data_IF_260711520046
#
_entry.id   IF_260711520046
#
_cell.length_a   1.000
_cell.length_b   1.000
_cell.length_c   1.000
_cell.angle_alpha   90.00
_cell.angle_beta   90.00
_cell.angle_gamma   90.00
#
_symmetry.space_group_name_H-M   'P 1'
#
loop_
_entity.id
_entity.type
_entity.pdbx_description
1 polymer ?
#
# COMPACT_ATOMS: atom_id res chain seq x y z
N UNK A 1 -2.40 20.92 17.01
CA UNK A 1 -2.83 20.55 15.16
C UNK A 1 -4.01 19.39 15.42
N UNK A 2 -5.47 20.59 15.03
CA UNK A 2 -5.95 19.53 15.12
C UNK A 2 -6.11 18.47 13.76
N UNK A 3 -6.23 17.32 14.06
CA UNK A 3 -6.64 16.37 12.64
C UNK A 3 -8.20 15.88 12.64
N UNK A 4 -8.85 16.09 11.52
CA UNK A 4 -10.11 15.50 11.69
C UNK A 4 -10.14 14.33 10.39
N UNK A 5 -10.85 13.44 11.04
CA UNK A 5 -11.23 12.35 9.30
C UNK A 5 -12.87 12.50 8.97
N UNK A 6 -12.38 12.64 7.57
CA UNK A 6 -13.98 12.91 6.78
C UNK A 6 -14.02 11.45 6.03
N UNK A 7 -15.10 10.61 5.96
CA UNK A 7 -15.78 9.80 4.49
C UNK A 7 -16.58 10.30 3.45
N UNK A 8 -16.24 10.46 2.54
CA UNK A 8 -17.27 10.86 1.22
C UNK A 8 -17.34 9.95 0.39
N UNK A 9 -18.01 9.46 -0.17
CA UNK A 9 -18.64 8.75 -1.53
C UNK A 9 -18.46 9.53 -2.81
N UNK A 10 -17.26 8.62 -3.18
CA UNK A 10 -16.69 9.06 -4.77
C UNK A 10 -17.59 8.44 -5.76
N UNK A 11 -17.69 8.82 -6.80
CA UNK A 11 -18.50 8.43 -8.23
C UNK A 11 -17.56 8.22 -9.13
N UNK A 12 -16.49 7.52 -9.13
CA UNK A 12 -15.72 7.03 -10.56
C UNK A 12 -16.27 7.15 -11.88
N UNK A 13 -16.38 7.12 -12.78
CA UNK A 13 -16.40 6.23 -13.93
C UNK A 13 -16.17 5.25 -14.28
N UNK A 14 -16.77 4.19 -15.40
CA UNK A 14 -16.04 2.58 -15.37
C UNK A 14 -14.47 2.56 -15.77
N UNK A 15 -13.78 3.52 -16.51
CA UNK A 15 -12.41 3.37 -16.49
C UNK A 15 -11.65 3.45 -15.98
N UNK A 16 -11.76 4.98 -14.64
CA UNK A 16 -11.44 4.86 -13.34
C UNK A 16 -11.49 3.79 -12.72
N UNK A 17 -12.86 3.24 -12.39
CA UNK A 17 -12.96 2.06 -11.36
C UNK A 17 -12.17 0.75 -11.79
N UNK A 18 -12.21 1.05 -13.00
CA UNK A 18 -11.03 -0.33 -13.55
C UNK A 18 -9.44 -0.40 -13.22
N UNK A 19 -8.92 1.03 -13.41
CA UNK A 19 -7.67 1.47 -12.55
C UNK A 19 -7.79 1.55 -11.22
N UNK A 20 -9.04 1.84 -10.63
CA UNK A 20 -8.53 1.71 -9.34
C UNK A 20 -8.63 0.17 -8.51
N UNK A 21 -9.21 -0.41 -9.68
CA UNK A 21 -9.11 -2.05 -9.14
C UNK A 21 -7.98 -2.59 -9.68
N UNK A 22 -7.54 -2.20 -10.62
CA UNK A 22 -6.34 -2.21 -10.90
C UNK A 22 -5.16 -1.81 -10.14
N UNK A 23 -5.10 -0.65 -9.58
CA UNK A 23 -4.41 -0.12 -8.23
C UNK A 23 -4.14 -0.81 -7.09
N UNK A 24 -5.45 -1.30 -5.98
CA UNK A 24 -5.71 -2.33 -5.68
C UNK A 24 -5.25 -3.22 -5.76
N UNK A 25 -5.22 -4.09 -6.79
CA UNK A 25 -4.34 -5.81 -6.95
C UNK A 25 -2.96 -5.47 -7.10
N UNK A 26 -2.69 -4.19 -7.66
CA UNK A 26 -1.08 -4.34 -7.56
C UNK A 26 -0.18 -4.01 -6.33
N UNK A 27 -1.14 -2.88 -5.61
CA UNK A 27 -0.60 -2.60 -4.55
C UNK A 27 -0.71 -4.01 -3.56
N UNK A 28 -1.84 -5.07 -3.70
CA UNK A 28 -1.50 -6.23 -3.33
C UNK A 28 -0.64 -7.01 -3.35
N UNK A 29 -0.25 -6.92 -4.71
CA UNK A 29 1.26 -7.19 -4.84
C UNK A 29 2.68 -6.98 -4.61
N UNK A 30 2.90 -5.75 -4.56
CA UNK A 30 3.72 -5.18 -3.75
C UNK A 30 3.64 -5.41 -2.19
N UNK A 31 2.71 -5.19 -1.45
CA UNK A 31 2.42 -6.01 -0.30
C UNK A 31 2.94 -7.22 -0.16
N UNK A 32 2.30 -8.11 -0.82
CA UNK A 32 2.92 -9.72 -0.30
C UNK A 32 4.25 -10.24 -1.22
N UNK A 33 4.95 -9.37 -2.05
CA UNK A 33 6.24 -9.33 -2.56
C UNK A 33 7.10 -8.90 -1.22
N UNK A 34 7.09 -7.62 -0.69
CA UNK A 34 7.85 -7.26 0.32
C UNK A 34 7.42 -8.17 1.37
N UNK A 35 6.59 -8.92 1.85
CA UNK A 35 6.02 -9.44 3.02
C UNK A 35 7.11 -11.25 2.82
N UNK A 36 7.04 -11.41 1.88
CA UNK A 36 7.50 -12.96 1.36
C UNK A 36 9.11 -12.36 1.32
N UNK A 37 9.48 -11.06 1.04
CA UNK A 37 10.70 -10.95 1.44
C UNK A 37 11.28 -10.99 2.71
N UNK A 38 10.50 -10.63 3.91
CA UNK A 38 10.31 -10.72 5.29
C UNK A 38 10.46 -11.92 5.49
N UNK A 39 9.82 -12.66 5.30
CA UNK A 39 9.51 -14.04 5.34
C UNK A 39 11.00 -15.18 5.23
N UNK A 40 11.34 -15.05 4.06
CA UNK A 40 12.18 -15.43 3.47
C UNK A 40 13.94 -15.30 3.79
N UNK A 41 14.07 -13.88 4.55
CA UNK A 41 15.24 -13.48 4.91
C UNK A 41 14.93 -14.36 6.30
N UNK A 42 13.79 -14.07 7.34
CA UNK A 42 13.59 -14.63 8.44
C UNK A 42 14.09 -16.42 8.74
N UNK A 43 13.23 -17.44 7.56
CA UNK A 43 13.66 -18.36 7.11
C UNK A 43 14.65 -19.05 6.83
N UNK A 44 15.57 -18.42 6.02
CA UNK A 44 17.64 -18.51 5.72
C UNK A 44 18.15 -18.17 7.20
N UNK A 45 17.51 -17.72 8.09
CA UNK A 45 18.57 -17.22 9.40
C UNK A 45 18.15 -18.79 10.58
N UNK A 46 16.86 -19.57 10.49
CA UNK A 46 16.06 -20.48 11.45
C UNK A 46 16.85 -21.83 10.31
N UNK A 47 18.10 -22.15 11.46
CA UNK A 47 18.00 -23.62 11.60
C UNK A 47 17.70 -24.21 12.53
N UNK A 48 17.31 -25.11 12.17
CA UNK A 48 17.58 -26.56 13.71
C UNK A 48 18.51 -26.57 14.52
N UNK A 49 18.52 -26.68 15.74
CA UNK A 49 20.33 -26.93 16.41
C UNK A 49 20.36 -28.24 16.04
N UNK A 50 19.66 -29.04 15.66
CA UNK A 50 20.07 -30.80 15.43
C UNK A 50 20.25 -31.45 14.08
N UNK A 51 19.75 -30.39 13.40
CA UNK A 51 20.04 -30.72 11.91
C UNK A 51 19.90 -29.59 10.79
N UNK A 52 20.54 -30.01 9.77
CA UNK A 52 20.47 -29.03 8.50
C UNK A 52 19.68 -29.91 7.65
N UNK A 53 18.61 -29.44 6.41
CA UNK A 53 18.17 -29.46 5.62
C UNK A 53 19.09 -30.39 4.29
N UNK A 54 19.08 -31.30 4.19
CA UNK A 54 19.60 -31.75 2.55
C UNK A 54 18.68 -31.52 1.28
N UNK A 55 17.35 -31.20 1.50
CA UNK A 55 16.69 -30.90 0.22
C UNK A 55 16.40 -29.70 -0.43
N UNK A 56 16.46 -28.51 0.86
CA UNK A 56 16.44 -27.37 -0.06
C UNK A 56 17.36 -26.38 1.02
N UNK A 57 18.08 -25.51 0.37
CA UNK A 57 18.40 -24.27 1.29
C UNK A 57 18.06 -23.05 0.30
N UNK A 58 18.50 -22.30 1.06
CA UNK A 58 17.79 -20.26 0.76
C UNK A 58 18.85 -19.90 0.34
N UNK A 59 18.77 -19.36 -1.16
CA UNK A 59 19.82 -18.66 -1.64
C UNK A 59 20.04 -17.51 -1.38
N UNK A 60 20.40 -17.24 0.17
CA UNK A 60 20.48 -15.62 0.41
C UNK A 60 21.64 -15.46 1.34
N UNK A 61 22.68 -14.55 0.66
CA UNK A 61 23.88 -14.47 1.47
C UNK A 61 23.93 -14.13 3.13
N UNK A 62 24.59 -14.86 3.95
CA UNK A 62 24.51 -14.53 5.29
C UNK A 62 24.45 -13.46 5.37
N UNK A 63 25.50 -12.25 4.81
CA UNK A 63 25.58 -10.90 5.03
C UNK A 63 24.55 -10.17 4.81
N UNK A 64 23.69 -10.72 3.68
CA UNK A 64 22.27 -9.94 3.71
C UNK A 64 21.35 -9.18 4.60
N UNK A 65 21.24 -8.38 4.72
CA UNK A 65 20.70 -7.43 5.96
C UNK A 65 19.60 -7.05 5.61
N UNK A 66 18.90 -7.27 6.79
CA UNK A 66 17.62 -7.09 6.90
C UNK A 66 16.40 -6.47 6.43
N UNK A 67 15.39 -7.15 4.87
CA UNK A 67 14.98 -6.07 4.34
C UNK A 67 13.76 -5.01 5.30
N UNK A 68 14.23 -4.20 5.15
CA UNK A 68 13.73 -3.12 5.97
C UNK A 68 12.70 -1.87 5.10
N UNK A 69 12.06 -1.21 5.44
CA UNK A 69 11.05 -0.46 4.91
C UNK A 69 12.21 0.80 3.66
N UNK A 70 13.21 1.16 4.34
CA UNK A 70 13.84 1.93 3.51
C UNK A 70 14.43 1.48 2.45
N UNK A 71 15.27 -0.10 2.17
CA UNK A 71 15.59 -1.23 1.57
C UNK A 71 14.29 -0.99 0.62
N UNK A 72 13.10 -1.88 0.74
CA UNK A 72 12.62 -2.43 -0.16
C UNK A 72 12.13 -1.32 -0.88
N UNK A 73 11.63 -0.04 -0.06
CA UNK A 73 11.46 1.11 -1.07
C UNK A 73 12.25 1.59 -1.92
N UNK A 74 13.63 1.91 -1.53
CA UNK A 74 14.78 2.46 -2.58
C UNK A 74 14.64 1.54 -3.71
N UNK A 75 14.68 -0.11 -3.67
CA UNK A 75 14.28 -0.88 -4.54
C UNK A 75 12.67 -0.72 -5.75
N UNK A 76 11.56 0.08 -5.41
CA UNK A 76 10.97 0.39 -6.39
C UNK A 76 11.08 0.42 -7.16
N UNK A 77 12.45 1.93 -7.47
CA UNK A 77 12.54 2.13 -8.96
C UNK A 77 13.11 1.16 -10.08
N UNK A 78 13.60 0.37 -9.24
CA UNK A 78 14.48 -0.86 -10.16
C UNK A 78 13.52 -1.70 -9.98
N UNK A 79 12.08 -2.15 -9.64
CA UNK A 79 11.13 -3.16 -9.98
C UNK A 79 10.21 -2.39 -10.76
N UNK A 80 10.30 -1.21 -10.86
CA UNK A 80 9.27 -0.28 -11.39
C UNK A 80 9.85 -0.70 -13.17
N UNK A 81 11.74 -0.54 -13.71
CA UNK A 81 11.84 -1.36 -14.25
C UNK A 81 11.93 -2.56 -15.27
N UNK A 82 11.81 -3.17 -14.12
CA UNK A 82 11.52 -5.01 -14.76
C UNK A 82 9.88 -4.89 -14.52
N UNK A 83 9.12 -4.33 -14.20
CA UNK A 83 7.62 -4.65 -14.04
C UNK A 83 7.13 -3.50 -14.43
N UNK A 84 6.65 -2.78 -15.85
CA UNK A 84 6.17 -1.76 -16.32
C UNK A 84 4.74 -1.34 -15.45
N UNK A 85 3.95 -2.22 -15.23
CA UNK A 85 2.17 -2.31 -14.23
C UNK A 85 2.88 -1.33 -13.30
N UNK A 86 4.00 -1.55 -12.47
CA UNK A 86 3.96 -0.84 -11.18
C UNK A 86 4.24 0.45 -11.41
N UNK A 87 5.05 1.10 -12.48
CA UNK A 87 5.03 2.55 -13.13
C UNK A 87 3.73 3.21 -13.54
N UNK A 88 2.31 2.18 -13.58
CA UNK A 88 1.22 2.78 -13.90
C UNK A 88 0.79 3.53 -12.29
N UNK A 89 0.78 2.72 -11.08
CA UNK A 89 0.78 3.22 -9.48
C UNK A 89 1.62 4.67 -9.33
N UNK A 90 0.53 5.33 -8.51
CA UNK A 90 1.16 6.69 -8.28
C UNK A 90 2.61 6.08 -7.32
N UNK A 91 3.57 6.62 -7.32
CA UNK A 91 4.68 6.20 -6.53
C UNK A 91 4.67 6.62 -4.87
N UNK A 92 4.16 7.17 -4.25
CA UNK A 92 3.95 7.43 -2.78
C UNK A 92 2.68 6.54 -2.22
N UNK A 93 2.00 5.74 -3.12
CA UNK A 93 0.93 4.86 -2.86
C UNK A 93 1.47 3.38 -2.91
N UNK A 94 2.60 2.98 -4.08
CA UNK A 94 3.32 1.70 -3.70
C UNK A 94 4.23 2.24 -2.49
N UNK A 95 4.93 3.08 -2.19
CA UNK A 95 5.61 3.45 -0.81
C UNK A 95 4.81 3.35 0.52
N UNK A 96 3.69 3.81 0.64
CA UNK A 96 3.05 3.73 1.76
C UNK A 96 1.94 2.73 1.66
N UNK A 97 2.47 1.54 0.62
CA UNK A 97 1.95 0.27 0.63
C UNK A 97 2.83 -0.83 1.59
N UNK A 98 4.32 -0.13 1.03
CA UNK A 98 5.10 -1.33 2.01
C UNK A 98 5.43 -0.57 3.12
N UNK A 99 5.02 0.68 3.55
CA UNK A 99 5.22 1.21 4.76
C UNK A 99 4.09 0.76 5.70
N UNK A 100 2.82 0.48 4.98
CA UNK A 100 1.52 -0.44 6.32
C UNK A 100 2.16 -1.81 6.33
N UNK A 101 2.88 -2.26 5.50
CA UNK A 101 3.79 -3.78 6.23
C UNK A 101 4.35 -3.43 7.02
N UNK A 102 5.36 -2.32 6.90
CA UNK A 102 6.35 -2.27 8.25
C UNK A 102 5.59 -1.62 9.60
N UNK A 103 4.76 -0.96 9.14
CA UNK A 103 3.69 -0.56 10.46
C UNK A 103 3.18 -1.72 11.73
N UNK A 104 2.79 -2.77 10.28
CA UNK A 104 2.09 -3.89 10.95
C UNK A 104 3.66 -5.15 11.39
N UNK A 105 3.86 -4.78 10.86
CA UNK A 105 5.42 -5.47 11.34
C UNK A 105 6.11 -5.32 13.15
N UNK A 106 6.04 -3.98 12.92
CA UNK A 106 6.14 -3.22 13.98
C UNK A 106 5.23 -3.50 15.06
N UNK A 107 4.34 -3.42 14.63
CA UNK A 107 2.89 -3.31 15.80
C UNK A 107 3.20 -5.20 16.61
N UNK A 108 3.55 -6.19 15.73
CA UNK A 108 3.64 -7.90 16.05
C UNK A 108 5.08 -7.46 17.08
N UNK A 109 6.37 -6.46 16.75
CA UNK A 109 7.15 -6.82 17.35
C UNK A 109 7.48 -5.97 19.03
N UNK A 110 6.45 -4.95 18.68
CA UNK A 110 6.32 -3.98 19.99
C UNK A 110 4.99 -4.67 20.77
N UNK A 111 3.93 -5.17 20.47
CA UNK A 111 2.64 -5.39 21.06
C UNK A 111 2.23 -7.20 20.97
N UNK A 112 2.85 -7.30 20.40
CA UNK A 112 2.66 -9.08 20.40
C UNK A 112 1.31 -9.67 19.61
N UNK A 113 0.85 -8.08 18.88
CA UNK A 113 -0.47 -8.60 17.85
C UNK A 113 -0.14 -9.72 16.32
N UNK A 114 -0.93 -9.84 15.84
CA UNK A 114 -0.52 -10.88 14.93
C UNK A 114 0.60 -10.89 13.99
N UNK A 115 1.25 -11.61 13.34
CA UNK A 115 2.31 -11.51 12.18
C UNK A 115 1.40 -11.41 11.08
N UNK A 116 1.97 -10.55 10.58
CA UNK A 116 1.64 -9.91 8.98
C UNK A 116 1.41 -11.25 8.18
N UNK A 117 0.03 -11.06 7.57
CA UNK A 117 -0.40 -12.14 6.88
C UNK A 117 -0.64 -11.96 5.06
N UNK A 118 -0.16 -12.64 4.23
CA UNK A 118 -0.63 -12.29 3.01
C UNK A 118 -1.86 -12.50 2.55
N UNK A 119 -2.38 -11.21 1.36
CA UNK A 119 -3.33 -10.74 1.01
C UNK A 119 -3.82 -11.87 0.05
N UNK A 120 -5.36 -12.18 0.03
CA UNK A 120 -5.88 -12.89 -0.93
C UNK A 120 -6.07 -11.83 -2.39
N UNK A 121 -6.50 -12.22 -3.07
CA UNK A 121 -7.61 -11.39 -4.18
C UNK A 121 -8.93 -10.62 -3.66
N UNK A 122 -9.05 -9.08 -4.10
CA UNK A 122 -10.00 -8.69 -3.13
C UNK A 122 -9.85 -8.48 -1.86
N UNK A 123 -8.80 -8.77 -0.96
CA UNK A 123 -8.62 -8.49 0.08
C UNK A 123 -8.18 -7.47 0.64
N UNK A 124 -7.26 -6.58 -0.73
CA UNK A 124 -6.52 -5.30 -0.37
C UNK A 124 -7.63 -4.22 -0.97
N UNK A 125 -8.59 -3.41 0.04
CA UNK A 125 -9.54 -2.90 -0.01
C UNK A 125 -9.29 -1.18 0.02
N UNK A 126 -7.84 -0.92 0.04
CA UNK A 126 -7.59 0.67 0.36
C UNK A 126 -6.28 0.96 -0.29
N UNK A 127 -5.81 2.14 -0.73
CA UNK A 127 -4.82 2.60 -0.94
C UNK A 127 -4.58 4.14 -0.28
N UNK A 128 -3.78 4.61 0.01
CA UNK A 128 -3.30 5.99 0.60
C UNK A 128 -2.49 7.04 -0.25
N UNK A 129 -2.94 8.07 -0.82
CA UNK A 129 -2.16 9.13 -1.05
C UNK A 129 -1.92 10.08 0.25
N UNK A 130 -0.50 9.97 0.64
CA UNK A 130 0.27 10.10 1.96
C UNK A 130 0.14 11.67 2.34
N UNK A 131 0.29 12.91 0.72
CA UNK A 131 0.18 13.76 0.92
C UNK A 131 0.02 14.60 -0.63
N UNK A 132 -0.38 15.60 -0.49
CA UNK A 132 -0.75 16.39 -2.05
C UNK A 132 -0.09 18.12 -2.04
N UNK A 133 0.17 18.27 -3.14
CA UNK A 133 0.73 19.69 -3.20
C UNK A 133 -0.06 20.68 -3.00
N UNK A 134 -1.27 21.12 -4.16
CA UNK A 134 -2.18 21.64 -4.15
C UNK A 134 -3.43 20.74 -3.23
N UNK A 135 -4.73 21.39 -2.80
CA UNK A 135 -5.52 21.04 -2.14
C UNK A 135 -6.53 20.48 -3.88
N UNK A 136 -6.24 18.94 -3.26
CA UNK A 136 -7.15 18.07 -3.81
C UNK A 136 -8.45 18.44 -4.33
N UNK A 137 -9.36 18.74 -3.85
CA UNK A 137 -10.89 19.11 -3.81
C UNK A 137 -11.08 20.19 -3.87
N UNK A 138 -11.90 20.65 -5.54
CA UNK A 138 -12.08 21.53 -6.37
C UNK A 138 -13.54 21.32 -6.70
N UNK A 139 -14.43 22.23 -5.97
CA UNK A 139 -16.19 22.15 -5.58
C UNK A 139 -17.10 20.65 -5.51
N UNK A 140 -17.30 20.05 -6.14
CA UNK A 140 -17.99 18.43 -6.41
C UNK A 140 -16.87 17.70 -6.92
N UNK A 141 -15.66 18.11 -7.15
CA UNK A 141 -14.81 16.84 -7.65
C UNK A 141 -13.54 16.88 -7.13
N UNK A 142 -12.78 15.81 -6.27
CA UNK A 142 -11.67 15.34 -5.76
C UNK A 142 -11.06 15.20 -7.21
N UNK A 143 -9.43 15.50 -7.43
CA UNK A 143 -8.35 15.17 -8.12
C UNK A 143 -7.65 14.27 -7.75
N UNK A 144 -6.66 13.09 -8.56
CA UNK A 144 -6.44 12.19 -7.99
C UNK A 144 -5.06 11.84 -8.60
N UNK A 145 -3.54 11.85 -8.41
CA UNK A 145 -2.56 11.75 -8.89
C UNK A 145 -2.66 10.35 -10.26
N UNK A 146 -2.69 10.65 -11.27
CA UNK A 146 -2.17 9.98 -12.38
C UNK A 146 -4.42 9.19 -13.07
N UNK A 147 -5.35 9.50 -11.94
CA UNK A 147 -6.25 9.09 -12.31
C UNK A 147 -7.31 9.93 -12.63
N UNK A 148 -7.36 11.38 -12.29
CA UNK A 148 -7.56 12.27 -12.64
C UNK A 148 -9.27 12.62 -11.93
N UNK A 149 -10.11 13.77 -12.44
CA UNK A 149 -11.11 14.44 -11.49
C UNK A 149 -11.95 13.00 -11.62
N UNK A 150 -12.20 12.95 -10.33
CA UNK A 150 -13.24 12.15 -9.51
C UNK A 150 -14.76 12.85 -9.08
N UNK A 151 -16.01 12.81 -9.73
CA UNK A 151 -17.01 13.51 -9.07
C UNK A 151 -17.32 12.89 -7.00
N UNK A 152 -17.61 13.71 -6.19
CA UNK A 152 -17.57 13.33 -4.76
C UNK A 152 -18.55 14.37 -4.27
N UNK A 153 -19.34 13.50 -3.14
CA UNK A 153 -20.64 14.26 -2.90
C UNK A 153 -20.31 14.58 -1.54
N UNK A 154 -20.08 15.87 -1.24
CA UNK A 154 -19.60 16.44 -0.27
C UNK A 154 -20.59 17.05 0.91
N UNK A 155 -21.54 15.76 1.59
CA UNK A 155 -22.38 15.91 2.52
C UNK A 155 -22.13 16.80 3.87
N UNK A 156 -20.64 16.88 3.76
CA UNK A 156 -20.82 18.15 4.80
C UNK A 156 -19.46 18.98 4.05
N UNK A 157 -19.81 20.03 4.24
CA UNK A 157 -18.38 21.00 4.16
C UNK A 157 -17.09 21.02 5.09
N UNK A 158 -16.13 20.78 4.51
CA UNK A 158 -14.63 21.48 4.97
C UNK A 158 -14.59 22.33 5.60
N UNK A 159 -14.30 22.47 6.62
CA UNK A 159 -14.16 24.06 7.31
C UNK A 159 -13.04 24.81 7.01
N UNK A 160 -13.41 25.70 6.54
CA UNK A 160 -12.43 26.93 5.67
C UNK A 160 -11.03 26.77 6.75
N UNK A 161 -9.82 26.97 6.01
CA UNK A 161 -8.74 26.78 6.56
C UNK A 161 -7.88 25.51 6.55
N UNK A 162 -8.80 24.56 6.49
CA UNK A 162 -8.11 23.36 6.28
C UNK A 162 -8.10 22.72 5.40
N UNK A 163 -6.27 22.02 5.43
CA UNK A 163 -5.75 21.70 4.30
C UNK A 163 -5.37 20.09 4.66
N UNK A 164 -6.03 19.42 3.14
CA UNK A 164 -6.07 18.29 3.24
C UNK A 164 -4.29 17.80 2.96
N UNK A 165 -4.61 16.97 4.07
CA UNK A 165 -3.12 15.83 4.73
C UNK A 165 -2.99 14.71 3.80
N UNK A 166 -4.09 13.78 3.77
CA UNK A 166 -3.59 12.64 3.28
C UNK A 166 -5.44 12.32 2.98
N UNK A 167 -5.26 11.74 1.64
CA UNK A 167 -6.47 10.68 1.40
C UNK A 167 -6.18 9.20 1.04
N UNK A 168 -7.45 8.76 1.49
CA UNK A 168 -7.98 6.92 1.51
C UNK A 168 -8.50 6.33 0.52
N UNK A 169 -7.98 6.06 -0.59
CA UNK A 169 -9.42 5.82 -1.35
C UNK A 169 -10.19 4.14 -0.86
N UNK A 170 -11.02 3.71 -0.47
CA UNK A 170 -11.57 2.82 0.17
C UNK A 170 -12.35 1.88 -0.96
N UNK A 171 -11.99 0.78 -1.45
CA UNK A 171 -13.48 -0.21 -2.26
C UNK A 171 -14.41 -0.86 -1.10
N UNK A 172 -15.38 -0.84 -0.83
CA UNK A 172 -16.74 -1.28 -0.64
C UNK A 172 -17.12 -1.87 -1.72
N UNK A 173 -18.38 -2.71 -0.67
CA UNK A 173 -19.20 -3.28 -1.62
C UNK A 173 -18.34 -4.49 -2.99
N UNK A 174 -17.25 -5.09 -2.65
CA UNK A 174 -16.37 -6.19 -4.08
C UNK A 174 -16.63 -4.85 -4.94
N UNK A 175 -15.59 -3.93 -4.74
CA UNK A 175 -15.45 -2.90 -5.57
C UNK A 175 -16.96 -2.01 -6.29
N UNK A 176 -17.73 -2.25 -6.16
CA UNK A 176 -18.57 -1.29 -7.16
C UNK A 176 -18.81 0.02 -5.89
N UNK A 177 -18.77 0.04 -4.85
CA UNK A 177 -18.94 1.52 -4.08
C UNK A 177 -17.22 2.11 -3.66
N UNK A 178 -16.96 3.51 -3.91
CA UNK A 178 -16.22 3.98 -3.59
C UNK A 178 -15.56 4.89 -2.79
#
# INVERSE_FOLDING_TARGET
MLTMNYTYRIYPDAAQQTELRSWLETCRGVYNYALRELKDWMASRKCPVDRCSLEKEYIIPADEPFPSYHRQQNNLPKAKKQFPHLGKVHSQVLQTTIRRLHDTWGAFQKRGHGFPRFKKFGQFKSFVFPQFKDNPIGGNAIKLPKIGEVSINLHRPIPDGFKVKQVRVLSKVRGTQW
#
